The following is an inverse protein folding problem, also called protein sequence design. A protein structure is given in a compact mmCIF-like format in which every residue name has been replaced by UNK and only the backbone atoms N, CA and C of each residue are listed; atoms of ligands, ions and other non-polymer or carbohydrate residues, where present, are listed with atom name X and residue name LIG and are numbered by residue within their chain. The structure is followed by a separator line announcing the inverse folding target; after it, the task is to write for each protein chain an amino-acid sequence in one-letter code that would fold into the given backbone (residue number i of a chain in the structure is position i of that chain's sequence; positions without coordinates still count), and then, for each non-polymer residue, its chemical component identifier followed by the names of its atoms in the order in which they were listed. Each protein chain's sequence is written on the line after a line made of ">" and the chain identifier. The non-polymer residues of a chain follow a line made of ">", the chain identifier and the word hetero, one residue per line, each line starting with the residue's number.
data_IF_579831074739
#
_entry.id   IF_579831074739
#
_cell.length_a   1.000
_cell.length_b   1.000
_cell.length_c   1.000
_cell.angle_alpha   90.00
_cell.angle_beta   90.00
_cell.angle_gamma   90.00
#
_symmetry.space_group_name_H-M   'P 1'
#
loop_
_entity.id
_entity.type
_entity.pdbx_description
1 polymer ?
#
# COMPACT_ATOMS: atom_id res chain seq x y z
N UNK A 1 -16.27 -4.31 1.65
CA UNK A 1 -15.83 -5.28 1.54
C UNK A 1 -15.33 -6.37 2.12
N UNK A 2 -14.80 -6.35 3.51
CA UNK A 2 -14.43 -7.24 4.68
C UNK A 2 -15.88 -7.90 5.16
N UNK A 3 -16.92 -7.61 5.07
CA UNK A 3 -17.98 -8.41 5.54
C UNK A 3 -18.67 -8.85 4.64
N UNK A 4 -18.24 -8.50 3.32
CA UNK A 4 -18.43 -9.59 1.64
C UNK A 4 -18.22 -10.40 1.58
N UNK A 5 -17.18 -10.41 1.90
CA UNK A 5 -15.71 -11.64 1.71
C UNK A 5 -16.35 -12.99 3.07
N UNK A 6 -16.64 -12.35 4.07
CA UNK A 6 -17.19 -13.25 5.16
C UNK A 6 -18.94 -13.71 5.08
N UNK A 7 -19.65 -12.96 4.74
CA UNK A 7 -20.92 -13.24 3.80
C UNK A 7 -20.82 -14.30 3.17
N UNK A 8 -19.95 -14.39 2.07
CA UNK A 8 -19.54 -15.11 0.73
C UNK A 8 -18.99 -16.30 1.30
N UNK A 9 -18.59 -16.44 2.69
CA UNK A 9 -17.68 -17.85 2.85
C UNK A 9 -16.52 -18.37 2.42
N UNK A 10 -15.97 -17.24 1.45
CA UNK A 10 -14.47 -17.42 0.98
C UNK A 10 -13.58 -17.38 1.78
N UNK A 11 -12.39 -18.42 1.28
CA UNK A 11 -11.00 -18.70 2.23
C UNK A 11 -10.37 -17.64 1.83
N UNK A 12 -9.36 -17.38 3.26
CA UNK A 12 -8.47 -16.46 2.62
C UNK A 12 -7.32 -16.79 1.47
N UNK A 13 -7.21 -18.30 0.99
CA UNK A 13 -6.71 -18.52 0.16
C UNK A 13 -7.01 -18.12 -1.38
N UNK A 14 -8.21 -18.01 -1.45
CA UNK A 14 -9.13 -17.45 -2.68
C UNK A 14 -9.19 -16.37 -2.76
N UNK A 15 -9.11 -15.14 -2.44
CA UNK A 15 -8.89 -14.44 -2.82
C UNK A 15 -7.66 -13.53 -2.28
N UNK A 16 -7.31 -12.82 -3.55
CA UNK A 16 -6.13 -11.75 -3.29
C UNK A 16 -6.60 -10.27 -2.42
N UNK A 17 -6.71 -9.89 -1.48
CA UNK A 17 -6.75 -8.59 -0.90
C UNK A 17 -6.10 -7.70 -0.85
N UNK A 18 -5.90 -6.24 -2.04
CA UNK A 18 -4.79 -5.24 -2.17
C UNK A 18 -5.82 -4.01 -0.91
N UNK A 19 -5.02 -2.92 -0.50
CA UNK A 19 -5.10 -2.06 0.33
C UNK A 19 -3.83 -0.66 -0.19
N UNK A 20 -4.59 0.53 -0.07
CA UNK A 20 -4.03 1.61 -0.69
C UNK A 20 -3.72 2.15 0.40
N UNK A 21 -2.87 3.38 0.59
CA UNK A 21 -2.30 4.49 1.50
C UNK A 21 -1.79 5.25 0.95
N UNK A 22 -2.27 6.05 1.40
CA UNK A 22 -2.18 7.78 1.17
C UNK A 22 -3.06 8.86 1.51
N UNK A 23 -4.23 8.49 1.93
CA UNK A 23 -5.47 9.36 2.70
C UNK A 23 -6.25 8.47 3.55
N UNK A 24 -5.97 8.62 4.95
CA UNK A 24 -5.82 8.21 6.13
C UNK A 24 -7.39 9.18 7.05
N UNK A 25 -7.10 9.99 6.50
CA UNK A 25 -7.78 11.52 7.51
C UNK A 25 -7.77 12.75 7.07
N UNK A 26 -8.32 13.81 8.05
CA UNK A 26 -8.24 15.02 8.06
C UNK A 26 -6.70 15.56 8.27
N UNK A 27 -6.45 14.96 9.74
CA UNK A 27 -5.26 15.32 10.29
C UNK A 27 -3.78 15.33 9.43
N UNK A 28 -2.85 16.51 9.86
CA UNK A 28 -1.55 16.48 8.81
C UNK A 28 -0.73 15.02 9.06
N UNK A 29 -0.82 14.05 9.74
CA UNK A 29 -0.08 12.94 9.63
C UNK A 29 -1.00 12.09 9.46
N UNK A 30 -2.54 12.13 8.80
CA UNK A 30 -3.55 11.58 7.97
C UNK A 30 -3.49 10.96 6.86
N UNK A 31 -2.27 11.86 6.18
CA UNK A 31 -1.64 11.41 4.36
C UNK A 31 -0.53 11.69 4.58
N UNK A 32 -0.23 11.56 2.99
CA UNK A 32 1.57 10.79 2.68
C UNK A 32 1.77 9.79 2.65
N UNK A 33 3.26 9.39 2.90
CA UNK A 33 3.63 8.66 3.04
C UNK A 33 4.56 8.12 4.06
N UNK A 34 4.41 8.89 5.09
CA UNK A 34 5.15 8.94 6.45
C UNK A 34 5.02 7.60 6.76
N UNK A 35 5.94 7.26 7.58
CA UNK A 35 5.74 5.99 8.41
C UNK A 35 4.61 5.90 9.44
N UNK A 36 4.52 6.83 10.20
CA UNK A 36 3.36 6.92 10.85
C UNK A 36 2.30 6.26 10.24
N UNK A 37 1.58 7.43 8.93
CA UNK A 37 0.59 7.16 8.11
C UNK A 37 0.45 6.24 7.58
N UNK A 38 1.78 5.23 7.45
CA UNK A 38 1.94 3.75 6.52
C UNK A 38 1.38 2.73 7.40
N UNK A 39 2.08 2.71 8.77
CA UNK A 39 1.46 1.95 9.73
C UNK A 39 0.23 2.21 10.26
N UNK A 40 0.05 3.31 11.37
CA UNK A 40 -1.14 3.77 11.38
C UNK A 40 -2.57 3.60 10.47
N UNK A 41 -2.19 3.62 8.71
CA UNK A 41 -3.50 4.25 7.69
C UNK A 41 -3.40 2.16 7.58
N UNK A 42 -2.33 1.18 7.48
CA UNK A 42 -2.61 -0.07 7.56
C UNK A 42 -3.08 -0.74 8.16
N UNK A 43 -3.35 -0.40 9.91
CA UNK A 43 -3.78 -1.01 11.11
C UNK A 43 -5.64 -0.63 10.64
N UNK A 44 -5.72 0.79 10.52
CA UNK A 44 -7.06 1.14 10.22
C UNK A 44 -7.75 0.26 8.83
N UNK A 45 -6.96 0.55 8.22
CA UNK A 45 -7.66 -0.32 6.80
C UNK A 45 -7.91 -1.91 7.15
N UNK A 46 -7.08 -2.99 7.70
CA UNK A 46 -7.35 -4.01 8.22
C UNK A 46 -8.55 -4.26 9.25
N UNK A 47 -8.73 -2.69 10.31
CA UNK A 47 -9.72 -2.78 11.22
C UNK A 47 -11.43 -2.91 10.20
N UNK A 48 -11.18 -1.91 9.13
CA UNK A 48 -12.49 -1.99 8.40
C UNK A 48 -12.17 -3.25 7.33
N UNK A 49 -11.67 -3.58 7.21
CA UNK A 49 -11.66 -4.56 6.33
C UNK A 49 -11.92 -6.41 6.94
N UNK A 50 -11.82 -6.15 8.79
CA UNK A 50 -11.71 -7.26 9.79
C UNK A 50 -11.13 -8.17 8.98
N UNK A 51 -9.80 -8.03 9.10
CA UNK A 51 -8.63 -8.89 9.18
C UNK A 51 -7.34 -8.23 9.59
N UNK A 52 -6.37 -9.67 9.34
CA UNK A 52 -5.30 -9.62 9.93
C UNK A 52 -4.37 -9.26 9.08
N UNK A 53 -4.56 -9.13 8.24
CA UNK A 53 -3.18 -9.31 6.69
C UNK A 53 -3.72 -8.86 5.26
N UNK A 54 -2.84 -8.20 4.87
CA UNK A 54 -3.72 -8.32 3.44
C UNK A 54 -2.79 -8.76 2.36
N UNK A 55 -2.72 -8.98 1.28
CA UNK A 55 -2.20 -9.42 0.06
C UNK A 55 -0.95 -8.78 -0.34
N UNK A 56 -1.54 -7.20 -0.80
CA UNK A 56 -0.72 -6.16 -1.18
C UNK A 56 -1.04 -5.05 -1.05
N UNK A 57 0.03 -4.28 -0.76
CA UNK A 57 -0.25 -2.90 0.17
C UNK A 57 0.43 -2.27 -0.96
N UNK A 58 -0.19 -0.66 -1.25
CA UNK A 58 0.29 0.04 -2.30
C UNK A 58 0.20 1.25 -1.88
N UNK A 59 0.89 1.96 -2.04
CA UNK A 59 1.43 3.54 -1.96
C UNK A 59 1.09 4.03 -2.92
N UNK A 60 -0.29 4.64 -2.95
CA UNK A 60 -1.50 5.25 -3.67
C UNK A 60 -1.07 6.35 -4.94
N UNK A 61 -0.19 7.06 -4.36
CA UNK A 61 0.73 8.24 -5.42
C UNK A 61 2.17 8.33 -4.50
N UNK A 62 2.89 8.97 -5.67
CA UNK A 62 4.16 9.47 -4.78
C UNK A 62 4.30 10.53 -4.11
N UNK A 63 4.77 10.39 -2.89
CA UNK A 63 5.03 11.32 -1.57
C UNK A 63 5.97 12.32 -2.27
N UNK A 64 6.31 13.34 -2.73
CA UNK A 64 7.41 14.39 -2.62
C UNK A 64 7.83 15.24 -0.91
N UNK A 65 6.95 14.73 -0.36
CA UNK A 65 7.38 15.42 0.96
C UNK A 65 7.83 14.48 2.03
N UNK A 66 7.52 13.27 1.53
CA UNK A 66 8.17 12.13 2.89
C UNK A 66 9.46 11.80 1.95
N UNK A 67 10.68 11.27 2.33
CA UNK A 67 11.84 10.24 1.96
C UNK A 67 11.80 9.60 1.33
N UNK A 68 11.97 8.76 0.03
CA UNK A 68 11.40 7.56 -0.05
C UNK A 68 12.33 6.35 0.83
N UNK A 69 13.56 6.83 1.35
CA UNK A 69 14.01 5.76 2.07
C UNK A 69 13.06 5.43 3.38
N UNK A 70 12.70 6.37 3.72
CA UNK A 70 11.51 6.26 4.83
C UNK A 70 10.48 5.53 4.54
N UNK A 71 9.44 5.90 3.38
CA UNK A 71 8.94 5.23 2.30
C UNK A 71 9.08 3.85 2.90
N UNK A 72 10.08 3.32 2.50
CA UNK A 72 9.97 1.82 1.79
C UNK A 72 10.70 1.18 3.40
N UNK A 73 11.63 2.31 4.28
CA UNK A 73 11.61 1.20 5.42
C UNK A 73 9.86 1.13 6.32
N UNK A 74 9.33 1.78 6.38
CA UNK A 74 8.09 1.67 6.71
C UNK A 74 7.39 0.67 5.96
N UNK A 75 7.42 0.22 4.80
CA UNK A 75 6.85 -0.70 4.10
C UNK A 75 7.44 -1.92 4.22
N UNK A 76 9.19 -2.16 4.31
CA UNK A 76 9.51 -2.86 5.10
C UNK A 76 9.16 -3.42 6.36
N UNK A 77 8.99 -2.77 6.99
CA UNK A 77 8.60 -2.81 8.85
C UNK A 77 6.93 -3.64 8.50
N UNK A 78 5.89 -3.14 7.84
CA UNK A 78 5.11 -3.81 7.67
C UNK A 78 4.80 -4.77 7.05
N UNK A 79 5.79 -5.48 6.36
CA UNK A 79 5.95 -6.94 5.95
C UNK A 79 6.41 -7.47 6.86
N UNK A 80 7.72 -7.07 7.53
CA UNK A 80 8.56 -8.05 9.12
C UNK A 80 7.38 -8.51 9.53
N UNK A 81 6.08 -7.43 10.16
CA UNK A 81 5.44 -8.07 11.21
C UNK A 81 4.59 -8.52 10.79
N UNK A 82 4.28 -9.25 9.71
CA UNK A 82 3.45 -10.43 9.18
C UNK A 82 1.97 -9.52 8.86
N UNK A 83 1.94 -8.51 8.33
CA UNK A 83 0.86 -7.34 8.39
C UNK A 83 0.35 -7.64 6.87
N UNK A 84 1.36 -7.50 6.06
CA UNK A 84 1.56 -7.70 4.71
C UNK A 84 2.57 -8.74 3.41
N UNK A 85 2.06 -9.00 2.58
CA UNK A 85 2.47 -10.67 2.11
C UNK A 85 3.63 -9.60 1.28
N UNK A 86 2.94 -8.56 0.21
CA UNK A 86 3.53 -7.91 -1.05
C UNK A 86 3.39 -6.80 -1.14
N UNK A 87 4.39 -5.79 -1.13
CA UNK A 87 4.40 -4.29 -1.48
C UNK A 87 4.59 -3.93 -3.30
N UNK A 88 3.52 -3.44 -3.43
CA UNK A 88 4.00 -2.58 -4.91
C UNK A 88 3.40 -0.83 -4.94
N UNK A 89 4.14 -0.61 -5.39
CA UNK A 89 4.10 0.98 -5.77
C UNK A 89 2.90 1.40 -7.12
N UNK A 90 1.38 1.88 -6.09
CA UNK A 90 0.93 2.41 -7.36
C UNK A 90 0.76 3.79 -8.05
N UNK A 91 1.38 3.67 -9.61
CA UNK A 91 1.80 4.81 -10.35
C UNK A 91 0.41 4.93 -10.88
N UNK A 92 -1.37 5.69 -10.32
CA UNK A 92 -2.11 6.19 -11.21
C UNK A 92 -1.38 7.34 -11.92
N UNK A 93 -0.81 7.10 -12.49
CA UNK A 93 -0.79 8.25 -13.47
C UNK A 93 -1.97 8.76 -14.06
N UNK A 94 -2.72 10.07 -14.45
CA UNK A 94 -3.32 10.93 -15.24
C UNK A 94 -2.68 10.63 -16.58
N UNK A 95 -2.52 10.02 -17.32
CA UNK A 95 -1.77 10.10 -18.89
C UNK A 95 -2.39 11.28 -19.60
N UNK A 96 -1.42 12.07 -19.36
CA UNK A 96 -1.38 13.47 -19.73
C UNK A 96 0.21 13.60 -19.45
N UNK A 97 0.91 13.62 -20.89
CA UNK A 97 2.20 14.21 -21.28
C UNK A 97 3.57 12.93 -20.52
N UNK A 98 4.13 12.94 -21.70
CA UNK A 98 5.41 12.12 -21.95
C UNK A 98 6.45 12.11 -21.23
N UNK A 99 7.46 11.46 -20.57
CA UNK A 99 8.60 11.02 -20.43
C UNK A 99 8.58 9.50 -19.79
N UNK A 100 8.75 8.41 -20.56
CA UNK A 100 9.24 7.30 -19.76
C UNK A 100 10.84 7.99 -19.73
N UNK A 101 11.68 6.89 -18.33
CA UNK A 101 13.08 6.81 -18.10
C UNK A 101 13.12 5.48 -18.47
N UNK A 102 13.37 4.67 -19.12
CA UNK A 102 13.85 2.96 -18.58
C UNK A 102 15.36 3.10 -18.97
N UNK A 103 16.03 2.34 -18.51
CA UNK A 103 17.10 2.28 -19.17
C UNK A 103 17.19 0.38 -18.64
N UNK A 104 17.14 -0.12 -18.88
CA UNK A 104 18.16 -0.96 -20.05
C UNK A 104 19.17 -2.04 -19.16
N UNK A 105 18.39 -3.38 -19.02
CA UNK A 105 18.78 -4.38 -18.79
C UNK A 105 20.21 -5.21 -20.11
N UNK A 106 21.59 -4.43 -20.07
CA UNK A 106 22.47 -4.83 -20.81
C UNK A 106 22.76 -6.66 -20.53
N UNK A 107 22.35 -7.44 -21.54
CA UNK A 107 23.07 -8.47 -21.50
C UNK A 107 24.25 -8.89 -22.54
N UNK A 108 25.15 -8.96 -21.64
CA UNK A 108 26.65 -9.88 -22.88
C UNK A 108 26.55 -11.60 -21.97
#
# INVERSE_FOLDING_TARGET
>A
MGQAIRELGWKRSDVVVSTKIFWGGPGPNDKGLSRKNIIEGTKASLKRLDRESVDVIYCHRPDSSSLIEETVRAMNYVIDHEIVEEIRLAVVGRLGSKSWIGKESEGK
#
